data_IF_180771212941
#
_entry.id   IF_180771212941
#
_cell.length_a   1.000
_cell.length_b   1.000
_cell.length_c   1.000
_cell.angle_alpha   90.00
_cell.angle_beta   90.00
_cell.angle_gamma   90.00
#
_symmetry.space_group_name_H-M   'P 1'
#
loop_
_entity.id
_entity.type
_entity.pdbx_description
1 polymer ?
#
# COMPACT_ATOMS: atom_id res chain seq x y z
N UNK A 1 -14.13 8.02 3.81
CA UNK A 1 -13.08 8.25 4.55
C UNK A 1 -12.68 9.61 4.08
N UNK A 2 -11.47 10.12 5.18
CA UNK A 2 -11.32 11.40 4.96
C UNK A 2 -9.71 11.49 5.03
N UNK A 3 -9.45 11.08 5.59
CA UNK A 3 -7.68 10.61 5.82
C UNK A 3 -7.80 9.20 5.86
N UNK A 4 -6.00 8.57 5.71
CA UNK A 4 -5.34 7.53 5.77
C UNK A 4 -4.29 7.47 5.79
N UNK A 5 -3.76 6.84 6.79
CA UNK A 5 -2.51 6.84 7.76
C UNK A 5 -1.93 5.60 7.49
N UNK A 6 -0.89 5.30 7.28
CA UNK A 6 -0.13 3.85 7.60
C UNK A 6 1.18 4.37 8.56
N UNK A 7 1.62 4.04 9.82
CA UNK A 7 2.26 4.42 10.39
C UNK A 7 3.68 2.93 10.66
N UNK A 8 4.87 2.86 10.15
CA UNK A 8 5.27 2.01 10.20
C UNK A 8 6.75 2.54 11.44
N UNK A 9 6.93 1.69 12.35
CA UNK A 9 7.25 1.70 13.57
C UNK A 9 7.83 3.53 14.02
N UNK A 10 6.14 4.07 14.11
CA UNK A 10 5.34 5.37 14.75
C UNK A 10 6.13 6.44 13.69
N UNK A 11 6.89 5.86 12.48
CA UNK A 11 6.90 6.52 11.67
C UNK A 11 6.07 6.80 9.96
N UNK A 12 5.01 7.71 9.95
CA UNK A 12 4.16 8.31 9.08
C UNK A 12 4.78 8.23 7.50
N UNK A 13 3.54 6.78 6.67
CA UNK A 13 3.70 6.90 5.38
C UNK A 13 2.06 6.58 4.67
N UNK A 14 2.24 7.94 3.47
CA UNK A 14 3.26 8.71 3.28
C UNK A 14 3.47 9.80 4.31
N UNK A 15 4.27 10.90 4.15
CA UNK A 15 4.96 11.80 5.23
C UNK A 15 3.39 12.46 5.30
N UNK A 16 2.57 12.93 4.53
CA UNK A 16 1.00 13.36 4.17
C UNK A 16 0.15 12.66 3.73
N UNK A 17 -0.49 12.83 5.35
CA UNK A 17 -1.84 11.42 5.09
C UNK A 17 -2.73 11.41 3.90
N UNK A 18 -3.41 10.44 3.08
CA UNK A 18 -4.23 10.37 2.27
C UNK A 18 -5.26 10.86 2.30
N UNK A 19 -5.24 12.16 1.71
CA UNK A 19 -7.27 12.29 1.52
C UNK A 19 -7.60 11.90 0.70
N UNK A 20 -9.26 11.67 1.08
CA UNK A 20 -10.25 10.99 0.03
C UNK A 20 -11.32 12.05 -0.05
N UNK A 21 -11.69 12.54 -0.98
CA UNK A 21 -12.91 13.33 -1.28
C UNK A 21 -13.97 12.58 -1.76
N UNK A 22 -14.94 11.33 -2.01
CA UNK A 22 -15.84 10.84 -2.71
C UNK A 22 -16.51 11.86 -3.02
N UNK A 23 -16.80 12.60 -2.88
CA UNK A 23 -17.66 13.82 -3.32
C UNK A 23 -17.45 14.28 -4.65
N UNK A 24 -16.06 14.38 -5.52
CA UNK A 24 -14.98 14.58 -6.40
C UNK A 24 -14.35 13.28 -6.76
N UNK A 25 -14.31 12.98 -8.02
CA UNK A 25 -13.44 12.39 -8.84
C UNK A 25 -11.93 13.18 -9.06
N UNK A 26 -11.48 14.03 -8.73
CA UNK A 26 -10.38 15.05 -8.69
C UNK A 26 -9.76 14.94 -6.47
N UNK A 27 -10.71 14.86 -5.95
CA UNK A 27 -10.11 14.83 -4.83
C UNK A 27 -9.70 12.79 -4.20
N UNK A 28 -9.77 12.06 -5.11
CA UNK A 28 -9.19 11.18 -4.84
C UNK A 28 -7.60 10.32 -5.82
N UNK A 29 -7.50 11.24 -7.00
CA UNK A 29 -6.25 11.38 -7.37
C UNK A 29 -5.51 10.80 -6.92
N UNK A 30 -4.69 11.87 -5.89
CA UNK A 30 -3.46 11.29 -4.99
C UNK A 30 -3.55 10.20 -4.59
N UNK A 31 -4.73 9.78 -3.81
CA UNK A 31 -4.73 8.67 -3.33
C UNK A 31 -4.93 7.30 -4.56
N UNK A 32 -4.74 7.65 -5.26
CA UNK A 32 -5.59 6.67 -6.59
C UNK A 32 -4.00 5.98 -7.18
N UNK A 33 -3.12 7.66 -7.39
CA UNK A 33 -1.85 7.19 -7.67
C UNK A 33 -0.69 6.70 -6.85
N UNK A 34 -0.98 6.26 -5.74
CA UNK A 34 -0.50 5.32 -4.87
C UNK A 34 -0.36 3.76 -5.91
N UNK A 35 -1.29 3.60 -6.23
CA UNK A 35 -1.84 2.12 -6.99
C UNK A 35 -0.73 2.01 -8.02
N UNK A 36 -0.34 3.26 -8.51
CA UNK A 36 1.03 3.28 -10.01
C UNK A 36 2.38 3.56 -9.44
N UNK A 37 2.85 4.34 -8.24
CA UNK A 37 4.00 4.76 -7.90
C UNK A 37 4.18 3.33 -6.68
N UNK A 38 3.42 3.02 -6.23
CA UNK A 38 4.22 1.87 -5.00
C UNK A 38 3.90 0.67 -5.79
N UNK A 39 3.52 0.40 -7.20
CA UNK A 39 3.84 -0.89 -7.98
C UNK A 39 4.14 -0.69 -9.57
N UNK A 40 5.08 0.43 -8.97
CA UNK A 40 5.86 0.66 -9.98
C UNK A 40 5.35 0.18 -11.91
N UNK A 41 4.35 0.85 -11.71
CA UNK A 41 3.67 0.69 -13.31
C UNK A 41 3.78 1.66 -13.59
N UNK A 42 4.54 3.08 -13.53
CA UNK A 42 4.75 4.20 -14.01
C UNK A 42 5.28 4.05 -14.97
N UNK A 43 6.22 2.87 -14.60
CA UNK A 43 8.00 2.57 -16.13
C UNK A 43 7.36 1.02 -16.82
N UNK A 44 6.57 0.34 -16.79
CA UNK A 44 6.01 -0.32 -17.51
C UNK A 44 4.72 -0.58 -18.43
N UNK A 45 4.77 -0.54 -19.62
CA UNK A 45 3.72 -0.58 -20.47
C UNK A 45 2.61 -1.45 -19.93
N UNK A 46 2.72 -1.61 -19.03
CA UNK A 46 1.15 -2.54 -18.01
C UNK A 46 0.16 -1.75 -17.13
N UNK A 47 -0.30 -1.59 -17.26
CA UNK A 47 -1.88 -0.78 -16.73
C UNK A 47 -2.69 -1.69 -15.78
N UNK A 48 -3.09 -1.29 -14.37
CA UNK A 48 -3.86 -2.26 -13.81
C UNK A 48 -5.22 -1.64 -14.51
N UNK A 49 -6.51 -2.47 -14.45
CA UNK A 49 -7.79 -3.02 -14.71
C UNK A 49 -9.04 -1.61 -14.12
N UNK A 50 -8.01 -0.79 -13.11
CA UNK A 50 -8.92 -0.13 -11.80
C UNK A 50 -8.86 1.46 -12.33
N UNK A 51 -9.98 2.05 -13.32
CA UNK A 51 -10.29 3.05 -13.20
C UNK A 51 -9.92 4.07 -12.01
N UNK A 52 -9.96 5.58 -12.30
CA UNK A 52 -10.66 6.32 -10.88
C UNK A 52 -11.39 6.59 -10.67
N UNK A 53 -12.73 6.29 -11.45
CA UNK A 53 -14.18 5.85 -11.59
C UNK A 53 -14.58 4.56 -10.87
N UNK A 54 -14.06 3.61 -10.92
CA UNK A 54 -14.07 3.02 -10.01
C UNK A 54 -13.53 3.03 -8.73
N UNK A 55 -12.35 3.39 -8.80
CA UNK A 55 -11.85 3.23 -7.42
C UNK A 55 -12.63 4.52 -6.39
N UNK A 56 -13.24 5.48 -7.25
CA UNK A 56 -14.35 6.34 -6.65
C UNK A 56 -15.58 5.76 -6.26
N UNK A 57 -15.86 4.79 -6.66
CA UNK A 57 -17.09 4.14 -6.01
C UNK A 57 -16.18 2.83 -5.73
N UNK A 58 -16.12 2.47 -4.97
CA UNK A 58 -16.03 1.45 -4.00
C UNK A 58 -14.65 0.66 -4.30
N UNK A 59 -13.94 0.42 -4.99
CA UNK A 59 -12.52 0.03 -5.44
C UNK A 59 -11.31 0.70 -4.49
N UNK A 60 -11.71 0.81 -3.49
CA UNK A 60 -10.75 1.38 -2.44
C UNK A 60 -9.26 0.91 -2.55
N UNK A 61 -8.53 0.44 -3.11
CA UNK A 61 -7.16 -0.28 -3.10
C UNK A 61 -5.88 0.85 -3.11
N UNK A 62 -5.52 0.76 -2.25
CA UNK A 62 -3.78 1.07 -1.37
C UNK A 62 -2.72 0.42 -1.54
N UNK A 63 -1.93 0.89 -2.58
CA UNK A 63 -0.47 0.25 -1.99
C UNK A 63 0.23 1.08 -1.45
N UNK A 64 1.17 0.36 -1.16
CA UNK A 64 2.51 1.13 -0.06
C UNK A 64 3.59 0.26 -0.25
N UNK A 65 4.85 1.10 -1.06
CA UNK A 65 5.99 0.13 -0.80
C UNK A 65 6.80 0.82 0.35
N UNK A 66 7.33 -0.47 1.35
CA UNK A 66 7.72 0.28 2.62
C UNK A 66 9.41 -0.65 2.28
N UNK A 67 9.52 -0.42 0.91
CA UNK A 67 11.20 -0.88 0.67
C UNK A 67 11.74 0.66 1.40
N UNK A 68 13.65 0.17 1.76
CA UNK A 68 14.14 1.42 1.64
C UNK A 68 14.36 2.49 0.54
N UNK A 69 14.50 1.54 -0.36
CA UNK A 69 14.92 1.81 -2.11
C UNK A 69 13.41 2.29 -2.71
N UNK A 70 12.43 1.77 -2.74
CA UNK A 70 11.04 1.67 -3.33
C UNK A 70 10.67 0.53 -4.62
N UNK A 71 11.86 -0.24 -4.50
CA UNK A 71 11.67 -1.40 -5.09
C UNK A 71 11.70 -2.28 -5.41
N UNK A 72 10.25 -2.42 -4.47
CA UNK A 72 9.62 -3.72 -4.28
C UNK A 72 9.61 -5.34 -4.95
N UNK A 73 9.79 -4.31 -6.38
CA UNK A 73 9.00 -5.50 -7.40
C UNK A 73 10.62 -5.86 -7.91
N UNK A 74 11.78 -5.37 -7.47
CA UNK A 74 13.22 -5.49 -7.92
C UNK A 74 13.62 -6.71 -7.13
N UNK A 75 14.53 -7.50 -7.69
CA UNK A 75 15.35 -8.82 -7.18
C UNK A 75 15.92 -8.15 -6.01
N UNK A 76 15.88 -7.28 -5.83
CA UNK A 76 16.86 -6.88 -4.56
C UNK A 76 16.85 -7.39 -3.30
N UNK A 77 17.82 -7.98 -2.53
CA UNK A 77 17.38 -8.02 -0.89
C UNK A 77 17.78 -7.32 -0.63
N UNK A 78 16.54 -7.36 0.35
CA UNK A 78 16.50 -5.97 1.29
C UNK A 78 16.64 -6.81 2.83
N UNK A 79 17.24 -6.25 4.04
CA UNK A 79 18.03 -7.11 5.19
C UNK A 79 15.91 -7.19 5.64
N UNK A 80 15.71 -8.13 6.50
CA UNK A 80 14.88 -8.38 6.91
C UNK A 80 14.85 -7.58 8.56
N UNK A 81 13.39 -6.80 8.73
CA UNK A 81 13.39 -5.75 9.51
C UNK A 81 12.37 -6.39 10.43
N UNK A 82 12.12 -6.31 11.81
CA UNK A 82 10.67 -6.29 12.30
C UNK A 82 10.09 -4.99 12.78
N UNK A 83 8.42 -4.77 11.74
CA UNK A 83 8.45 -3.68 12.09
C UNK A 83 7.27 -3.63 12.75
N UNK A 84 6.33 -2.87 13.21
CA UNK A 84 4.75 -2.61 14.10
C UNK A 84 4.20 -1.33 13.10
N UNK A 85 3.42 -1.88 12.43
CA UNK A 85 2.28 -1.32 11.13
C UNK A 85 0.92 -1.22 12.17
N UNK A 86 0.84 -0.05 12.00
CA UNK A 86 -0.54 0.45 12.21
C UNK A 86 -1.13 1.31 10.95
N UNK A 87 -2.60 0.92 10.94
CA UNK A 87 -3.07 1.85 9.81
C UNK A 87 -4.47 2.82 10.77
N UNK A 88 -4.24 4.35 10.36
CA UNK A 88 -5.18 5.25 11.08
C UNK A 88 -6.07 5.34 10.01
N UNK A 89 -7.61 5.22 9.80
CA UNK A 89 -8.58 5.65 8.88
C UNK A 89 -9.29 6.72 9.39
N UNK A 90 -9.36 7.79 9.26
CA UNK A 90 -10.59 9.18 9.77
C UNK A 90 -12.06 9.25 8.97
N UNK A 91 -12.85 9.11 9.57
CA UNK A 91 -14.31 9.91 8.79
C UNK A 91 -14.49 10.64 9.07
N UNK A 92 -15.01 11.83 8.54
CA UNK A 92 -15.63 12.75 8.19
C UNK A 92 -17.32 12.78 9.12
N UNK A 93 -17.96 11.87 8.75
CA UNK A 93 -19.15 11.24 9.39
C UNK A 93 -18.89 9.96 9.46
N UNK A 94 -19.59 9.74 11.14
CA UNK A 94 -19.50 8.23 11.25
C UNK A 94 -20.08 7.32 10.08
N UNK A 95 -19.41 6.06 10.76
CA UNK A 95 -20.33 5.32 9.05
C UNK A 95 -21.34 4.30 9.62
N UNK A 96 -22.25 4.36 8.26
CA UNK A 96 -23.28 3.98 8.55
C UNK A 96 -23.82 2.26 8.85
N UNK A 97 -22.50 1.53 8.42
CA UNK A 97 -22.30 0.50 8.40
C UNK A 97 -20.97 -0.29 8.62
N UNK A 98 -20.93 -1.08 9.54
CA UNK A 98 -19.43 -2.06 9.65
C UNK A 98 -18.65 -1.96 8.14
N UNK A 99 -17.16 -1.50 8.16
CA UNK A 99 -16.57 -1.64 6.85
C UNK A 99 -15.46 -2.80 7.58
N UNK A 100 -15.15 -3.56 6.50
CA UNK A 100 -14.26 -4.57 6.30
C UNK A 100 -12.96 -4.44 5.60
N UNK A 101 -11.83 -4.26 6.35
CA UNK A 101 -10.12 -3.86 6.11
C UNK A 101 -9.78 -5.05 5.76
N UNK A 102 -9.24 -4.97 4.32
CA UNK A 102 -8.26 -6.74 4.17
C UNK A 102 -6.97 -5.81 3.80
N UNK A 103 -6.13 -6.25 4.60
CA UNK A 103 -5.07 -6.39 4.30
C UNK A 103 -3.73 -7.21 3.65
N UNK A 104 -3.40 -6.95 2.58
CA UNK A 104 -2.29 -8.32 1.98
C UNK A 104 -1.25 -7.23 2.10
N UNK A 105 0.15 -7.75 2.47
CA UNK A 105 1.60 -7.63 2.44
C UNK A 105 1.90 -8.54 2.13
N UNK A 106 3.58 -8.56 0.87
CA UNK A 106 4.09 -9.27 0.57
C UNK A 106 5.79 -8.85 1.54
N UNK A 107 6.39 -10.34 1.44
CA UNK A 107 7.59 -10.15 2.71
C UNK A 107 8.62 -11.02 1.81
N UNK A 108 9.90 -10.13 1.78
CA UNK A 108 10.98 -11.10 1.29
C UNK A 108 11.51 -12.62 1.90
N UNK A 109 11.30 -13.94 1.24
CA UNK A 109 11.41 -14.88 2.05
C UNK A 109 12.50 -15.02 1.46
N UNK A 110 13.76 -16.30 2.07
CA UNK A 110 14.59 -17.00 1.54
C UNK A 110 14.85 -17.87 2.24
N UNK A 111 15.61 -19.05 1.34
CA UNK A 111 15.46 -20.37 1.69
C UNK A 111 17.09 -20.70 1.87
N UNK A 112 17.37 -20.68 3.39
CA UNK A 112 19.11 -21.20 2.89
C UNK A 112 19.45 -22.78 2.82
N UNK A 113 20.30 -23.34 1.92
CA UNK A 113 20.39 -24.29 1.84
C UNK A 113 22.13 -24.41 2.08
N UNK A 114 22.36 -25.43 3.54
CA UNK A 114 23.39 -25.64 3.80
C UNK A 114 24.64 -26.50 2.97
N UNK A 115 25.49 -26.85 3.52
CA UNK A 115 26.18 -27.74 1.93
C UNK A 115 26.15 -28.68 2.15
N UNK A 116 25.52 -29.85 2.97
CA UNK A 116 24.66 -30.70 2.95
C UNK A 116 23.52 -30.88 3.02
N UNK A 117 22.95 -30.52 2.04
CA UNK A 117 21.51 -29.61 1.38
C UNK A 117 20.83 -29.93 2.37
N UNK A 118 20.44 -29.33 3.67
CA UNK A 118 19.56 -29.26 4.36
C UNK A 118 18.76 -27.82 3.90
N UNK A 119 17.82 -27.87 3.70
CA UNK A 119 17.06 -26.35 3.78
C UNK A 119 16.86 -26.04 5.29
N UNK A 120 16.88 -24.89 5.27
CA UNK A 120 16.38 -24.56 6.97
C UNK A 120 15.65 -23.11 6.57
#
# INVERSE_FOLDING_TARGET
MTNLVLYVNRVQHPSKPLTMYCSSPFGATRTYETLFSSTDIHYDDRAHMITLEMFTKGFYILAFDLTPDREADEEHISLPRRVNERIEALFKKPLPEPVTCILYAEFPGHIEIDYSRNVK
#
